data_IF_920852554033
#
_entry.id   IF_920852554033
#
_cell.length_a   1.000
_cell.length_b   1.000
_cell.length_c   1.000
_cell.angle_alpha   90.00
_cell.angle_beta   90.00
_cell.angle_gamma   90.00
#
_symmetry.space_group_name_H-M   'P 1'
#
loop_
_entity.id
_entity.type
_entity.pdbx_description
1 polymer ?
#
# COMPACT_ATOMS: atom_id res chain seq x y z
N UNK A 1 -27.36 -14.26 19.91
CA UNK A 1 -27.59 -12.81 19.21
C UNK A 1 -26.02 -12.64 19.17
N UNK A 2 -25.63 -12.36 18.08
CA UNK A 2 -24.09 -12.47 17.37
C UNK A 2 -24.05 -11.17 17.45
N UNK A 3 -23.21 -10.09 17.96
CA UNK A 3 -23.36 -9.27 17.96
C UNK A 3 -22.88 -8.16 16.72
N UNK A 4 -23.12 -6.80 16.78
CA UNK A 4 -22.86 -6.21 15.63
C UNK A 4 -21.43 -6.08 14.88
N UNK A 5 -20.26 -6.59 15.82
CA UNK A 5 -18.85 -6.29 15.70
C UNK A 5 -18.80 -7.94 14.92
N UNK A 6 -19.24 -9.06 15.18
CA UNK A 6 -18.68 -10.45 14.68
C UNK A 6 -19.77 -10.48 12.88
N UNK A 7 -20.59 -9.69 13.04
CA UNK A 7 -20.91 -9.02 11.85
C UNK A 7 -20.19 -8.72 10.61
N UNK A 8 -18.96 -7.36 11.22
CA UNK A 8 -18.54 -7.01 10.37
C UNK A 8 -17.25 -7.96 10.11
N UNK A 9 -16.79 -8.85 11.13
CA UNK A 9 -15.74 -10.06 10.84
C UNK A 9 -16.25 -10.81 9.74
N UNK A 10 -17.19 -11.21 9.86
CA UNK A 10 -17.56 -12.28 8.92
C UNK A 10 -18.36 -11.42 7.43
N UNK A 11 -18.13 -10.04 7.43
CA UNK A 11 -18.10 -9.39 6.09
C UNK A 11 -16.57 -9.10 5.34
N UNK A 12 -15.75 -8.89 6.41
CA UNK A 12 -14.11 -9.07 6.22
C UNK A 12 -13.92 -9.99 5.70
N UNK A 13 -13.98 -11.41 6.43
CA UNK A 13 -13.66 -12.33 5.93
C UNK A 13 -14.68 -13.28 4.66
N UNK A 14 -15.73 -12.67 4.24
CA UNK A 14 -16.54 -13.84 2.90
C UNK A 14 -15.93 -12.13 1.88
N UNK A 15 -15.21 -11.45 1.80
CA UNK A 15 -14.03 -10.88 0.62
C UNK A 15 -13.16 -12.12 -0.23
N UNK A 16 -13.03 -13.08 0.63
CA UNK A 16 -11.96 -13.47 0.24
C UNK A 16 -12.04 -15.08 -0.79
N UNK A 17 -13.17 -14.50 -1.58
CA UNK A 17 -13.34 -15.26 -2.81
C UNK A 17 -12.96 -15.12 -3.76
N UNK A 18 -11.81 -14.36 -4.20
CA UNK A 18 -11.01 -13.49 -4.94
C UNK A 18 -9.17 -13.69 -4.55
N UNK A 19 -8.50 -13.88 -5.79
CA UNK A 19 -6.80 -13.73 -5.27
C UNK A 19 -6.40 -12.81 -4.65
N UNK A 20 -6.31 -12.91 -3.60
CA UNK A 20 -5.44 -12.03 -2.55
C UNK A 20 -4.46 -10.94 -2.96
N UNK A 21 -4.90 -9.55 -3.21
CA UNK A 21 -4.36 -8.72 -3.65
C UNK A 21 -3.08 -8.47 -2.60
N UNK A 22 -2.24 -7.79 -2.99
CA UNK A 22 -0.54 -7.72 -2.00
C UNK A 22 -1.15 -6.00 -1.18
N UNK A 23 -1.03 -5.64 0.26
CA UNK A 23 -1.42 -4.98 0.82
C UNK A 23 -0.22 -4.62 1.73
N UNK A 24 0.25 -3.01 0.94
CA UNK A 24 1.71 -2.20 1.30
C UNK A 24 1.33 -1.13 2.43
N UNK A 25 1.79 -1.41 3.14
CA UNK A 25 2.08 0.49 3.62
C UNK A 25 2.80 0.64 4.83
N UNK A 26 2.74 1.78 5.62
CA UNK A 26 3.43 1.98 6.13
C UNK A 26 2.98 3.30 7.21
N UNK A 27 3.10 2.75 8.60
CA UNK A 27 2.95 2.69 10.08
C UNK A 27 3.99 3.71 10.95
N UNK A 28 4.06 5.08 11.21
CA UNK A 28 4.83 5.87 12.69
C UNK A 28 4.24 5.47 14.03
N UNK A 29 4.56 4.40 14.26
CA UNK A 29 4.16 4.33 16.15
C UNK A 29 5.00 5.11 16.66
N UNK A 30 4.77 6.00 17.49
CA UNK A 30 5.44 6.30 18.46
C UNK A 30 6.31 5.93 19.43
N UNK A 31 7.65 6.20 19.22
CA UNK A 31 8.72 5.72 20.35
C UNK A 31 8.19 4.55 20.76
N UNK A 32 8.08 3.35 18.92
CA UNK A 32 7.76 2.04 19.48
C UNK A 32 8.86 1.32 20.38
N UNK A 33 9.20 0.50 20.82
CA UNK A 33 9.86 -0.19 22.10
C UNK A 33 9.33 -0.86 22.98
N UNK A 34 10.06 -1.72 24.06
CA UNK A 34 9.64 -2.63 25.08
C UNK A 34 8.26 -2.20 25.84
N UNK A 35 8.52 -0.94 26.00
CA UNK A 35 7.79 -0.33 27.08
C UNK A 35 6.01 -0.49 26.20
N UNK A 36 5.94 -0.21 24.65
CA UNK A 36 4.98 -0.21 23.73
C UNK A 36 4.41 -1.37 23.86
N UNK A 37 5.35 -2.58 23.28
CA UNK A 37 5.44 -3.66 22.94
C UNK A 37 4.62 -4.81 23.90
N UNK A 38 4.93 -4.26 25.53
CA UNK A 38 4.62 -4.70 26.74
C UNK A 38 3.03 -4.68 27.16
N UNK A 39 3.24 -3.90 27.17
CA UNK A 39 1.63 -2.74 27.27
C UNK A 39 0.47 -3.96 26.48
N UNK A 40 -0.25 -4.70 27.28
CA UNK A 40 -0.78 -5.60 26.40
C UNK A 40 -2.48 -5.07 25.65
N UNK A 41 -2.42 -3.67 25.99
CA UNK A 41 -3.81 -3.07 25.35
C UNK A 41 -3.11 -2.80 23.90
N UNK A 42 -2.08 -1.81 23.95
CA UNK A 42 -1.04 -1.22 23.25
C UNK A 42 -0.81 -2.33 22.19
N UNK A 43 -0.20 -3.54 22.24
CA UNK A 43 0.87 -4.11 22.14
C UNK A 43 -0.26 -5.03 20.86
N UNK A 44 -1.02 -5.41 21.56
CA UNK A 44 -2.68 -6.33 20.57
C UNK A 44 -2.92 -5.57 20.01
N UNK A 45 -3.29 -4.34 19.33
CA UNK A 45 -3.76 -3.37 18.54
C UNK A 45 -2.71 -3.58 17.50
N UNK A 46 -1.34 -2.68 18.05
CA UNK A 46 -0.78 -2.69 17.10
C UNK A 46 0.06 -4.41 16.20
N UNK A 47 -0.38 -5.12 16.72
CA UNK A 47 -0.06 -6.50 16.38
C UNK A 47 -1.24 -6.91 15.47
N UNK A 48 -2.27 -6.60 16.23
CA UNK A 48 -4.04 -6.78 14.73
C UNK A 48 -3.73 -6.53 13.85
N UNK A 49 -3.10 -4.39 13.92
CA UNK A 49 -3.33 -3.96 12.34
C UNK A 49 -1.95 -4.65 11.51
N UNK A 50 -0.86 -4.52 12.20
CA UNK A 50 0.22 -5.42 11.06
C UNK A 50 -0.06 -6.33 10.78
N UNK A 51 -1.09 -7.55 11.40
CA UNK A 51 -1.42 -8.72 10.36
C UNK A 51 -2.28 -8.55 9.88
N UNK A 52 -2.98 -7.07 9.41
CA UNK A 52 -3.71 -6.99 7.93
C UNK A 52 -2.64 -6.74 6.65
N UNK A 53 -1.31 -6.68 6.73
CA UNK A 53 -0.64 -6.67 5.47
C UNK A 53 0.31 -7.36 5.51
N UNK A 54 0.68 -7.28 4.07
CA UNK A 54 1.56 -7.90 3.43
C UNK A 54 2.87 -7.82 3.69
N UNK A 55 3.06 -6.55 3.78
CA UNK A 55 4.48 -5.60 3.77
C UNK A 55 4.07 -4.37 4.34
N UNK A 56 4.68 -3.90 5.81
CA UNK A 56 4.48 -2.65 6.36
C UNK A 56 6.06 -2.00 6.99
N UNK A 57 5.50 -0.98 6.67
CA UNK A 57 6.82 -0.24 7.34
C UNK A 57 6.66 0.48 8.77
N UNK A 58 7.12 0.10 9.64
CA UNK A 58 7.44 1.12 10.57
C UNK A 58 8.40 1.80 11.30
N UNK A 59 7.81 2.30 11.60
CA UNK A 59 8.89 4.31 11.80
C UNK A 59 8.98 4.24 13.32
N UNK A 60 9.77 5.61 14.02
CA UNK A 60 9.70 5.21 15.45
C UNK A 60 10.33 4.37 16.36
N UNK A 61 10.64 3.22 15.58
CA UNK A 61 11.47 2.05 16.30
C UNK A 61 12.55 2.25 16.88
N UNK A 62 12.72 2.50 18.38
CA UNK A 62 14.00 2.58 19.14
C UNK A 62 14.06 0.90 20.05
N UNK A 63 14.79 0.23 19.27
CA UNK A 63 15.34 -1.22 19.80
C UNK A 63 16.17 -1.51 19.54
N UNK A 64 17.23 -1.15 19.52
CA UNK A 64 18.37 -1.52 19.28
C UNK A 64 19.13 -2.63 19.36
N UNK A 65 18.27 -3.25 20.13
CA UNK A 65 18.65 -5.20 21.31
C UNK A 65 17.76 -5.96 20.40
N UNK A 66 16.47 -5.57 19.56
CA UNK A 66 15.52 -6.32 18.84
C UNK A 66 14.35 -6.87 19.56
N UNK A 67 14.67 -6.34 21.21
CA UNK A 67 13.96 -7.06 22.27
C UNK A 67 12.78 -7.35 21.74
N UNK A 68 12.16 -5.36 21.48
CA UNK A 68 10.59 -5.52 21.17
C UNK A 68 10.11 -6.08 19.98
N UNK A 69 10.94 -5.86 19.06
CA UNK A 69 10.53 -6.23 17.88
C UNK A 69 10.61 -8.12 17.88
N UNK A 70 11.36 -8.59 18.37
CA UNK A 70 11.07 -10.08 18.28
C UNK A 70 9.62 -9.85 19.42
N UNK A 71 9.75 -9.48 20.00
CA UNK A 71 8.27 -10.05 21.28
C UNK A 71 7.18 -9.38 20.28
N UNK A 72 7.44 -8.31 19.55
CA UNK A 72 6.34 -7.76 18.86
C UNK A 72 6.05 -8.90 17.60
N UNK A 73 6.91 -9.59 16.63
CA UNK A 73 6.78 -10.37 16.02
C UNK A 73 6.48 -12.11 16.44
N UNK A 74 6.31 -12.52 17.73
CA UNK A 74 5.80 -13.30 18.40
C UNK A 74 4.19 -13.07 18.47
N UNK A 75 3.70 -11.81 19.27
CA UNK A 75 2.41 -11.18 19.72
C UNK A 75 1.66 -11.41 17.50
N UNK A 76 2.38 -10.68 16.74
CA UNK A 76 1.68 -11.09 15.38
C UNK A 76 1.64 -12.06 15.05
N UNK A 77 2.44 -13.32 15.06
CA UNK A 77 2.75 -14.76 14.69
C UNK A 77 1.77 -15.80 15.67
N UNK A 78 0.92 -15.12 16.75
CA UNK A 78 0.18 -15.08 17.73
C UNK A 78 -1.62 -15.20 17.02
N UNK A 79 -1.50 -13.65 16.77
CA UNK A 79 -3.49 -13.68 16.16
C UNK A 79 -3.28 -14.10 14.72
N UNK A 80 -2.53 -14.16 14.12
CA UNK A 80 -2.04 -14.14 12.83
C UNK A 80 -1.88 -15.77 11.83
N UNK A 81 -2.92 -16.34 11.01
CA UNK A 81 -3.08 -17.62 10.09
C UNK A 81 -2.23 -17.64 9.17
N UNK A 82 -0.84 -16.07 9.14
CA UNK A 82 0.13 -16.85 8.24
C UNK A 82 1.38 -16.02 9.24
N UNK A 83 2.03 -16.40 8.55
CA UNK A 83 3.93 -16.56 9.17
C UNK A 83 4.36 -15.16 8.56
N UNK A 84 5.01 -14.36 9.65
CA UNK A 84 5.37 -12.95 9.66
C UNK A 84 7.07 -13.39 9.45
N UNK A 85 7.97 -12.64 9.11
CA UNK A 85 9.49 -12.16 9.72
C UNK A 85 9.69 -10.51 9.38
N UNK A 86 10.79 -10.23 9.75
CA UNK A 86 11.09 -8.99 8.97
C UNK A 86 12.25 -8.55 8.33
N UNK A 87 12.92 -7.38 8.82
CA UNK A 87 14.00 -6.62 8.21
C UNK A 87 14.41 -5.28 9.03
N UNK A 88 15.38 -5.20 9.43
CA UNK A 88 15.38 -3.41 10.17
C UNK A 88 16.57 -3.22 9.49
N UNK A 89 16.56 -1.58 9.79
CA UNK A 89 18.16 -1.06 9.56
C UNK A 89 19.01 -0.90 11.04
N UNK A 90 20.06 -0.41 10.84
CA UNK A 90 20.85 0.01 12.10
C UNK A 90 19.97 1.41 12.47
N UNK A 91 20.54 1.73 13.89
CA UNK A 91 20.05 2.96 14.38
C UNK A 91 20.85 4.19 13.40
N UNK A 92 19.37 4.94 13.21
CA UNK A 92 19.83 6.35 12.47
C UNK A 92 19.29 7.60 13.06
N UNK A 93 19.77 8.93 13.10
CA UNK A 93 19.91 9.79 13.63
C UNK A 93 21.26 10.80 13.47
N UNK A 94 20.80 11.64 13.79
CA UNK A 94 22.08 12.80 14.10
C UNK A 94 22.48 12.82 14.72
N UNK A 95 21.65 12.37 16.64
CA UNK A 95 22.38 13.00 17.74
C UNK A 95 22.09 11.77 18.39
N UNK A 96 21.53 11.76 19.43
CA UNK A 96 21.35 10.85 20.79
C UNK A 96 20.15 10.25 20.33
N UNK A 97 19.09 10.72 20.30
CA UNK A 97 18.01 10.45 19.83
C UNK A 97 18.25 9.32 18.40
N UNK A 98 18.12 8.31 18.16
CA UNK A 98 18.41 6.97 17.14
C UNK A 98 16.79 6.33 17.19
N UNK A 99 16.58 6.12 15.79
CA UNK A 99 15.51 5.40 15.36
C UNK A 99 15.86 4.27 14.48
N UNK A 100 14.83 3.39 14.14
CA UNK A 100 15.40 2.24 13.20
C UNK A 100 13.81 2.51 11.90
N UNK A 101 14.09 1.97 11.01
CA UNK A 101 13.64 1.95 9.99
C UNK A 101 12.99 0.35 10.13
N UNK A 102 12.00 -0.51 10.41
CA UNK A 102 11.69 -2.01 10.17
C UNK A 102 10.75 -2.14 9.40
N UNK A 103 10.88 -3.01 8.83
CA UNK A 103 9.93 -3.83 7.41
C UNK A 103 9.20 -5.27 8.11
N UNK A 104 8.44 -5.40 8.08
CA UNK A 104 7.01 -6.74 9.05
C UNK A 104 6.41 -7.17 7.44
N UNK A 105 6.74 -8.23 7.03
CA UNK A 105 6.12 -8.83 5.86
C UNK A 105 5.83 -10.52 6.07
N UNK A 106 5.26 -11.03 5.25
CA UNK A 106 4.53 -11.99 5.81
C UNK A 106 5.16 -13.13 4.81
N UNK A 107 5.54 -14.13 5.01
CA UNK A 107 6.76 -14.78 4.35
C UNK A 107 6.14 -15.84 3.03
N UNK A 108 5.11 -15.97 3.01
CA UNK A 108 4.09 -16.72 1.85
C UNK A 108 3.80 -15.38 1.00
N UNK A 109 4.22 -14.24 1.24
CA UNK A 109 3.91 -13.39 0.34
C UNK A 109 4.71 -12.67 -0.61
N UNK A 110 5.95 -12.07 0.33
CA UNK A 110 7.23 -11.83 -0.56
C UNK A 110 8.13 -12.07 0.21
N UNK A 111 9.45 -12.03 -0.18
CA UNK A 111 11.09 -11.96 0.27
C UNK A 111 11.56 -11.26 -0.01
N UNK A 112 12.71 -10.81 1.05
CA UNK A 112 13.81 -10.08 1.22
C UNK A 112 14.71 -10.47 0.18
N UNK A 113 14.74 -9.58 -1.21
CA UNK A 113 15.81 -9.67 -2.25
C UNK A 113 17.48 -9.06 -1.79
N UNK A 114 17.38 -8.23 -1.33
CA UNK A 114 18.45 -7.34 -1.06
C UNK A 114 18.20 -5.86 -0.14
N UNK A 115 18.94 -5.45 0.50
CA UNK A 115 18.91 -4.17 1.01
C UNK A 115 19.66 -3.34 1.09
N UNK A 116 19.58 -2.17 0.77
CA UNK A 116 20.35 -0.94 1.02
C UNK A 116 20.02 0.32 1.66
N UNK A 117 21.07 0.93 2.40
CA UNK A 117 21.56 1.73 3.12
C UNK A 117 21.81 3.04 2.71
N UNK A 118 20.84 3.91 2.16
CA UNK A 118 21.12 5.20 1.04
C UNK A 118 22.44 6.01 2.23
N UNK A 119 23.73 6.07 1.47
CA UNK A 119 24.76 6.71 1.55
C UNK A 119 25.35 8.15 2.29
N UNK A 120 23.90 8.62 1.43
CA UNK A 120 23.30 10.35 1.67
C UNK A 120 24.88 11.18 1.95
N UNK A 121 25.77 11.01 0.41
CA UNK A 121 26.76 11.86 0.68
C UNK A 121 26.45 14.09 0.86
N UNK A 122 25.55 13.89 0.84
CA UNK A 122 25.05 15.14 1.02
C UNK A 122 24.95 15.88 2.32
N UNK A 123 24.40 14.66 3.11
CA UNK A 123 24.41 14.91 4.26
C UNK A 123 22.67 15.66 4.35
N UNK A 124 21.97 15.28 3.75
CA UNK A 124 20.57 15.58 3.69
C UNK A 124 19.45 14.90 4.40
N UNK A 125 19.39 13.73 5.05
CA UNK A 125 18.78 13.03 5.90
C UNK A 125 19.08 13.07 7.19
N UNK A 126 17.96 13.61 8.24
CA UNK A 126 17.87 12.95 10.13
C UNK A 126 18.65 11.55 9.72
N UNK A 127 17.64 10.39 8.88
CA UNK A 127 17.38 8.82 9.34
C UNK A 127 17.87 8.82 7.93
N UNK A 128 19.00 8.42 7.12
CA UNK A 128 18.74 7.79 5.69
C UNK A 128 18.19 6.59 5.43
N UNK A 129 17.58 6.85 4.54
CA UNK A 129 16.65 5.45 3.46
C UNK A 129 17.33 4.08 3.79
N UNK A 130 16.70 3.26 4.43
CA UNK A 130 17.00 1.86 4.70
C UNK A 130 16.23 1.33 3.80
N UNK A 131 16.71 1.07 2.33
CA UNK A 131 15.55 0.63 1.29
C UNK A 131 15.71 -1.22 1.33
N UNK A 132 14.62 -1.50 0.46
CA UNK A 132 14.48 -3.01 1.06
C UNK A 132 13.79 -3.27 -0.96
N UNK A 133 14.23 -4.18 -1.53
CA UNK A 133 14.10 -4.93 -2.41
C UNK A 133 13.30 -6.12 -2.30
N UNK A 134 11.82 -6.21 -2.79
CA UNK A 134 11.18 -7.35 -2.28
C UNK A 134 11.13 -8.37 -3.57
N UNK A 135 10.85 -9.82 -3.56
CA UNK A 135 10.09 -10.67 -4.53
C UNK A 135 8.55 -10.70 -4.01
N UNK A 136 7.85 -10.21 -4.82
CA UNK A 136 6.67 -10.60 -5.44
C UNK A 136 6.00 -11.40 -5.78
N UNK A 137 6.15 -12.91 -6.07
CA UNK A 137 5.87 -13.61 -7.56
C UNK A 137 4.23 -13.67 -7.76
N UNK A 138 3.31 -13.57 -6.52
CA UNK A 138 1.95 -13.27 -7.03
C UNK A 138 1.40 -12.28 -7.08
N UNK A 139 2.19 -10.55 -7.08
CA UNK A 139 2.01 -9.83 -7.40
C UNK A 139 2.20 -9.32 -8.95
N UNK A 140 1.66 -8.30 -9.44
CA UNK A 140 1.58 -8.31 -11.15
C UNK A 140 3.19 -7.46 -11.05
N UNK A 141 3.14 -6.83 -10.26
CA UNK A 141 4.35 -5.89 -10.34
C UNK A 141 5.31 -7.19 -10.04
N UNK A 142 5.85 -8.51 -9.51
CA UNK A 142 6.90 -9.26 -9.40
C UNK A 142 8.19 -8.94 -8.65
N UNK A 143 8.34 -7.80 -8.55
CA UNK A 143 9.56 -7.09 -7.96
C UNK A 143 9.07 -5.87 -7.36
N UNK A 144 9.61 -5.30 -5.85
CA UNK A 144 9.25 -3.75 -5.12
C UNK A 144 10.74 -3.28 -4.82
N UNK A 145 10.81 -2.56 -4.85
CA UNK A 145 11.60 -1.85 -4.14
C UNK A 145 10.69 -0.41 -3.31
N UNK A 146 11.11 -1.23 -1.76
CA UNK A 146 10.60 0.43 -1.07
C UNK A 146 11.24 1.13 -0.30
N UNK A 147 11.02 2.21 -0.30
CA UNK A 147 12.53 3.53 -0.24
C UNK A 147 11.47 4.45 1.08
N UNK A 148 11.98 4.06 2.57
CA UNK A 148 11.45 4.61 3.44
C UNK A 148 11.55 6.07 3.43
N UNK A 149 10.93 6.55 3.90
CA UNK A 149 11.45 8.23 4.93
C UNK A 149 10.57 8.62 6.01
N UNK A 150 10.95 8.73 7.38
CA UNK A 150 10.93 9.33 8.34
C UNK A 150 11.38 10.60 8.90
N UNK A 151 10.90 12.09 8.00
CA UNK A 151 11.52 13.50 7.40
C UNK A 151 11.60 13.74 8.83
N UNK A 152 12.51 14.60 9.79
CA UNK A 152 13.05 15.40 10.27
C UNK A 152 11.75 16.49 10.12
N UNK A 153 11.01 16.78 10.70
CA UNK A 153 9.59 18.28 10.63
C UNK A 153 10.24 19.31 9.81
N UNK A 154 11.00 19.54 10.37
CA UNK A 154 11.41 21.19 10.15
C UNK A 154 12.94 20.98 9.08
N UNK A 155 12.99 19.93 8.80
CA UNK A 155 13.78 19.59 7.34
C UNK A 155 12.99 19.02 6.07
N UNK A 156 11.61 18.85 6.13
CA UNK A 156 10.87 17.71 5.78
C UNK A 156 11.23 18.73 4.17
N UNK A 157 10.84 19.41 4.07
CA UNK A 157 10.92 20.24 2.39
C UNK A 157 12.09 19.65 1.85
N UNK A 158 13.65 19.47 2.51
CA UNK A 158 14.73 19.11 2.03
C UNK A 158 14.79 17.61 1.81
N UNK A 159 13.79 17.20 2.48
CA UNK A 159 14.21 15.56 2.66
C UNK A 159 13.39 14.82 2.05
N UNK A 160 12.06 15.58 1.80
CA UNK A 160 11.61 14.66 0.63
C UNK A 160 11.81 15.35 -1.17
N UNK A 161 12.59 16.18 -1.06
CA UNK A 161 13.51 16.64 -2.28
C UNK A 161 14.39 15.88 -2.24
N UNK A 162 15.08 15.78 -1.27
CA UNK A 162 16.39 14.25 -1.84
C UNK A 162 15.83 13.17 -2.04
N UNK A 163 14.92 12.37 -1.78
CA UNK A 163 14.45 11.15 -2.12
C UNK A 163 14.33 11.07 -3.59
N UNK A 164 14.21 12.32 -4.47
CA UNK A 164 14.89 12.36 -5.90
C UNK A 164 16.24 11.89 -6.50
N UNK A 165 16.88 11.96 -5.25
CA UNK A 165 18.37 11.54 -5.61
C UNK A 165 18.21 10.19 -5.13
N UNK A 166 17.92 10.13 -4.17
CA UNK A 166 17.60 7.96 -3.82
C UNK A 166 17.03 7.68 -5.02
N UNK A 167 16.00 8.36 -6.03
CA UNK A 167 15.73 7.52 -7.00
C UNK A 167 16.61 7.52 -7.86
N UNK A 168 17.14 8.31 -8.22
CA UNK A 168 18.48 8.47 -9.36
C UNK A 168 19.34 7.81 -9.01
N UNK A 169 19.72 6.92 -7.59
CA UNK A 169 20.43 6.09 -7.60
C UNK A 169 20.55 4.91 -7.77
N UNK A 170 18.94 4.65 -7.22
CA UNK A 170 18.44 3.22 -7.30
C UNK A 170 18.41 2.49 -8.67
N UNK A 171 18.18 3.49 -10.04
CA UNK A 171 18.17 3.36 -11.04
C UNK A 171 19.39 3.08 -11.58
N UNK A 172 20.32 3.50 -11.29
CA UNK A 172 21.50 3.27 -11.36
C UNK A 172 22.34 1.71 -10.65
N UNK A 173 21.79 1.79 -9.96
CA UNK A 173 21.69 0.71 -8.70
C UNK A 173 21.42 -0.82 -9.11
N UNK A 174 20.06 -0.58 -9.41
CA UNK A 174 18.89 -2.13 -9.61
C UNK A 174 18.44 -1.87 -10.81
N UNK A 175 18.62 -0.50 -11.83
CA UNK A 175 18.10 -1.02 -13.24
C UNK A 175 16.88 -0.83 -13.25
N UNK A 176 15.86 -0.09 -12.47
CA UNK A 176 14.44 -0.41 -12.10
C UNK A 176 13.90 0.78 -11.40
N UNK A 177 13.04 1.35 -12.43
CA UNK A 177 12.16 2.36 -11.66
C UNK A 177 10.39 2.08 -10.80
N UNK A 178 10.55 0.96 -10.56
CA UNK A 178 9.12 0.23 -9.69
C UNK A 178 9.51 0.05 -8.62
N UNK A 179 9.99 1.95 -7.92
CA UNK A 179 9.69 2.19 -6.81
C UNK A 179 8.63 2.77 -6.10
N UNK A 180 8.14 2.30 -4.73
CA UNK A 180 7.39 3.15 -4.07
C UNK A 180 8.42 3.42 -2.35
N UNK A 181 7.86 4.58 -2.70
CA UNK A 181 8.01 5.67 -1.55
C UNK A 181 7.43 6.04 -0.59
N UNK A 182 7.29 5.47 0.92
CA UNK A 182 6.27 5.26 1.92
C UNK A 182 6.58 5.86 3.64
N UNK A 183 5.99 6.65 4.21
CA UNK A 183 6.05 7.04 5.55
C UNK A 183 5.70 8.24 5.64
N UNK A 184 5.95 8.61 7.18
CA UNK A 184 5.94 9.63 7.87
C UNK A 184 7.07 10.85 7.45
N UNK A 185 6.23 11.57 6.07
CA UNK A 185 6.81 12.22 4.93
C UNK A 185 7.13 13.59 6.12
N UNK A 186 6.13 13.84 7.48
CA UNK A 186 6.07 15.18 7.59
C UNK A 186 5.28 16.62 6.64
N UNK A 187 4.46 15.63 5.50
CA UNK A 187 4.32 16.49 3.93
C UNK A 187 2.89 17.34 4.36
N UNK A 188 2.89 17.95 4.74
CA UNK A 188 1.58 19.09 5.29
C UNK A 188 1.97 20.00 6.54
N UNK A 189 0.89 20.92 6.16
CA UNK A 189 0.57 22.07 7.42
C UNK A 189 1.99 22.89 8.02
N UNK A 190 2.14 22.93 8.74
CA UNK A 190 3.84 24.01 8.70
C UNK A 190 4.61 23.11 8.73
N UNK A 191 4.81 22.23 8.34
CA UNK A 191 6.30 21.70 7.55
C UNK A 191 6.50 21.87 6.49
N UNK A 192 5.61 21.28 5.45
CA UNK A 192 5.39 21.56 3.97
C UNK A 192 4.19 22.83 3.89
N UNK A 193 4.24 23.62 3.20
CA UNK A 193 3.02 24.62 2.68
C UNK A 193 3.06 24.83 1.59
N UNK A 194 1.92 25.54 1.07
CA UNK A 194 1.78 25.32 -0.43
C UNK A 194 3.07 25.39 -1.33
N UNK A 195 3.04 26.69 -0.45
CA UNK A 195 4.37 27.51 -1.41
C UNK A 195 5.26 26.21 -1.62
N UNK A 196 6.06 25.58 -1.24
CA UNK A 196 6.84 24.72 -0.85
C UNK A 196 7.16 23.56 -1.88
N UNK A 197 5.84 23.25 -2.12
CA UNK A 197 5.89 22.02 -2.97
C UNK A 197 6.52 22.25 -4.24
N UNK A 198 6.96 23.46 -5.24
CA UNK A 198 7.41 23.67 -5.86
C UNK A 198 8.86 23.38 -6.65
N UNK A 199 9.14 23.99 -5.20
CA UNK A 199 10.58 23.19 -4.72
C UNK A 199 11.13 21.94 -4.73
N UNK A 200 9.80 20.77 -4.80
CA UNK A 200 10.66 19.48 -3.87
C UNK A 200 10.43 18.76 -5.35
N UNK A 201 11.55 17.91 -5.69
CA UNK A 201 11.26 17.28 -7.00
C UNK A 201 10.33 15.90 -7.31
N UNK A 202 10.21 15.42 -5.97
CA UNK A 202 9.21 14.19 -6.07
C UNK A 202 8.24 14.70 -6.10
N UNK A 203 7.79 15.79 -5.97
CA UNK A 203 6.36 16.56 -6.64
C UNK A 203 6.37 16.91 -7.55
N UNK A 204 7.28 17.57 -7.94
CA UNK A 204 6.46 18.59 -8.90
C UNK A 204 7.47 17.97 -10.48
N UNK A 205 7.92 16.57 -10.01
CA UNK A 205 8.17 15.61 -11.79
C UNK A 205 6.86 14.42 -12.00
N UNK A 206 6.41 14.56 -13.08
CA UNK A 206 5.46 13.64 -13.46
C UNK A 206 5.81 12.24 -13.37
N UNK A 207 7.11 11.83 -13.23
CA UNK A 207 7.49 10.75 -12.98
C UNK A 207 7.15 10.21 -11.68
N UNK A 208 6.34 11.32 -10.80
CA UNK A 208 6.18 10.58 -9.58
C UNK A 208 4.80 10.36 -9.27
N UNK A 209 3.39 9.66 -8.67
CA UNK A 209 2.36 9.63 -8.39
C UNK A 209 2.42 9.49 -7.24
N UNK A 210 2.04 10.88 -6.49
CA UNK A 210 1.36 10.81 -4.95
C UNK A 210 -0.20 10.21 -4.75
N UNK A 211 0.07 8.81 -4.00
CA UNK A 211 -1.17 7.96 -3.40
C UNK A 211 -2.04 8.44 -2.68
N UNK A 212 -1.83 9.08 -1.62
CA UNK A 212 -2.26 9.68 -0.59
C UNK A 212 -2.18 11.17 -1.08
N UNK A 213 -3.51 11.63 -1.00
CA UNK A 213 -3.36 13.48 -1.48
C UNK A 213 -3.73 14.29 -0.12
N UNK A 214 -3.23 15.77 -0.62
CA UNK A 214 -3.58 16.69 0.59
C UNK A 214 -4.05 16.58 1.26
N UNK A 215 -5.61 16.27 1.11
CA UNK A 215 -6.63 16.43 1.47
C UNK A 215 -6.94 14.88 2.64
N UNK A 216 -5.87 14.14 2.64
CA UNK A 216 -6.14 13.46 3.65
C UNK A 216 -5.55 13.83 5.53
N UNK A 217 -6.56 13.07 5.51
CA UNK A 217 -5.87 13.33 7.52
C UNK A 217 -5.18 11.82 7.91
N UNK A 218 -3.80 11.96 7.86
CA UNK A 218 -2.77 10.84 8.65
C UNK A 218 -2.56 11.06 9.90
N UNK A 219 -3.00 11.87 10.55
CA UNK A 219 -2.91 12.24 12.37
C UNK A 219 -3.79 11.26 13.01
N UNK A 220 -3.53 11.46 14.57
CA UNK A 220 -4.78 11.03 15.14
C UNK A 220 -5.14 11.91 16.19
N UNK A 221 -6.45 12.70 16.18
CA UNK A 221 -7.30 13.07 16.90
C UNK A 221 -7.65 14.20 16.17
N UNK A 222 -7.07 15.33 16.85
CA UNK A 222 -7.66 16.90 16.39
C UNK A 222 -6.62 17.65 15.27
N UNK A 223 -5.98 17.22 15.05
CA UNK A 223 -5.29 17.66 14.03
C UNK A 223 -5.78 17.19 12.41
N UNK A 224 -5.60 18.02 11.34
CA UNK A 224 -5.71 17.53 10.06
C UNK A 224 -4.84 17.75 8.96
N UNK A 225 -3.98 16.63 9.20
CA UNK A 225 -2.78 16.90 8.69
C UNK A 225 -2.36 15.91 7.55
N UNK A 226 -1.99 15.76 6.18
CA UNK A 226 -1.38 14.60 5.45
C UNK A 226 0.15 14.59 5.36
N UNK A 227 0.21 14.37 6.61
CA UNK A 227 2.20 13.92 6.86
C UNK A 227 2.70 12.64 6.41
N UNK A 228 2.02 11.53 6.29
CA UNK A 228 2.22 9.92 5.82
C UNK A 228 1.87 10.16 4.49
N UNK A 229 2.92 9.21 3.62
CA UNK A 229 2.75 9.73 1.98
C UNK A 229 3.58 8.09 2.06
N UNK A 230 2.71 7.66 0.15
CA UNK A 230 2.83 7.13 -0.78
C UNK A 230 2.76 7.35 -2.37
N UNK A 231 3.97 7.17 -2.55
CA UNK A 231 4.40 7.93 -3.55
C UNK A 231 5.18 6.96 -4.42
N UNK A 232 4.53 6.87 -5.56
CA UNK A 232 5.21 5.19 -6.64
C UNK A 232 5.42 5.92 -7.70
N UNK A 233 6.55 5.53 -8.96
CA UNK A 233 7.24 5.65 -9.94
C UNK A 233 7.11 4.07 -10.43
N UNK A 234 7.94 4.56 -11.88
CA UNK A 234 7.22 3.02 -12.88
C UNK A 234 6.32 2.92 -13.20
N UNK A 235 5.85 2.44 -14.41
CA UNK A 235 4.88 2.65 -15.48
C UNK A 235 4.27 1.02 -15.44
N UNK A 236 5.13 -0.08 -15.31
CA UNK A 236 4.81 -1.31 -14.71
C UNK A 236 3.99 -1.62 -13.31
N UNK A 237 4.69 -1.06 -12.24
CA UNK A 237 4.40 -0.72 -10.77
C UNK A 237 3.17 0.22 -10.73
N UNK A 238 2.84 0.98 -11.50
CA UNK A 238 1.79 1.74 -11.01
C UNK A 238 0.43 1.08 -12.19
N UNK A 239 0.32 0.42 -12.99
CA UNK A 239 -0.26 -0.61 -13.52
C UNK A 239 -0.55 -1.93 -12.69
N UNK A 240 0.13 -2.10 -11.91
CA UNK A 240 0.37 -2.62 -10.99
C UNK A 240 -0.86 -2.84 -10.18
N UNK A 241 -1.02 -0.65 -9.62
CA UNK A 241 -1.87 -1.20 -8.19
C UNK A 241 -3.40 -1.13 -8.34
N UNK A 242 -3.93 -1.74 -7.89
CA UNK A 242 -5.44 -1.50 -7.81
C UNK A 242 -5.80 -0.12 -7.76
N UNK A 243 -7.23 0.32 -8.78
CA UNK A 243 -7.06 1.85 -8.89
C UNK A 243 -8.26 2.39 -7.37
N UNK A 244 -7.98 3.18 -7.21
CA UNK A 244 -8.27 3.65 -5.38
C UNK A 244 -8.40 2.91 -4.31
N UNK A 245 -7.50 2.48 -4.33
CA UNK A 245 -6.68 1.27 -3.14
C UNK A 245 -6.15 2.23 -2.36
N UNK A 246 -5.29 2.93 -2.37
CA UNK A 246 -4.94 4.39 -1.27
C UNK A 246 -5.49 4.70 -0.86
N UNK A 247 -5.33 4.67 0.68
CA UNK A 247 -6.15 4.93 1.81
C UNK A 247 -5.42 5.38 3.16
N UNK A 248 -5.89 6.06 4.01
CA UNK A 248 -5.43 6.37 5.23
C UNK A 248 -6.46 5.14 6.22
N UNK A 249 -5.72 4.24 7.12
CA UNK A 249 -6.19 3.37 8.16
C UNK A 249 -6.68 3.91 9.63
N UNK A 250 -7.90 4.63 9.34
CA UNK A 250 -8.51 4.81 10.94
C UNK A 250 -8.59 3.75 12.20
N UNK A 251 -7.39 3.33 12.77
CA UNK A 251 -7.65 2.78 13.78
C UNK A 251 -8.15 2.78 14.85
N UNK A 252 -8.61 3.94 15.10
CA UNK A 252 -9.08 4.59 16.41
C UNK A 252 -10.67 4.19 15.95
N UNK A 253 -11.37 4.40 15.32
CA UNK A 253 -12.59 4.31 14.48
C UNK A 253 -12.74 2.73 14.52
N UNK A 254 -11.88 2.14 13.97
CA UNK A 254 -12.03 0.32 13.78
C UNK A 254 -11.94 -0.17 15.23
N UNK A 255 -11.01 0.10 16.04
CA UNK A 255 -11.17 -0.26 17.44
C UNK A 255 -11.63 0.42 18.48
N UNK A 256 -12.56 1.56 17.77
CA UNK A 256 -13.35 1.91 18.95
C UNK A 256 -12.44 2.55 20.02
N UNK A 257 -11.22 3.19 20.18
CA UNK A 257 -10.62 3.48 20.92
C UNK A 257 -10.71 5.02 21.09
N UNK A 258 -10.41 5.55 22.55
CA UNK A 258 -10.26 6.62 22.52
C UNK A 258 -9.23 7.94 22.71
N UNK A 259 -9.11 9.22 22.49
CA UNK A 259 -7.83 9.77 22.33
C UNK A 259 -6.49 9.22 22.96
N UNK A 260 -6.80 9.17 24.45
CA UNK A 260 -5.90 8.76 25.30
C UNK A 260 -5.27 7.18 24.65
N UNK A 261 -5.86 6.31 24.44
CA UNK A 261 -5.40 5.20 23.75
C UNK A 261 -4.94 5.08 22.43
N UNK A 262 -5.11 5.81 21.72
CA UNK A 262 -4.31 5.95 20.30
C UNK A 262 -3.24 6.97 20.01
N UNK A 263 -2.88 7.71 21.11
CA UNK A 263 -2.18 9.19 21.15
C UNK A 263 -0.62 8.43 20.97
N UNK A 264 -0.58 7.15 20.77
CA UNK A 264 1.13 6.59 20.40
C UNK A 264 1.32 6.70 19.17
N UNK A 265 0.71 6.67 18.19
CA UNK A 265 0.72 6.49 16.91
C UNK A 265 -0.25 7.59 15.86
N UNK A 266 0.34 7.60 14.21
CA UNK A 266 0.01 8.41 13.36
C UNK A 266 -1.36 7.27 12.90
N UNK A 267 -2.04 7.29 12.04
CA UNK A 267 -2.69 6.49 11.37
C UNK A 267 -1.84 5.86 10.21
N UNK A 268 -2.11 4.53 9.60
CA UNK A 268 -1.59 3.69 8.75
C UNK A 268 -1.64 4.00 7.32
N UNK A 269 -0.76 4.81 6.55
CA UNK A 269 -0.92 4.79 5.35
C UNK A 269 -0.74 3.46 4.16
N UNK A 270 -1.78 3.08 3.67
CA UNK A 270 -1.15 1.71 2.68
C UNK A 270 -2.33 2.10 1.43
N UNK A 271 -1.56 0.97 0.70
CA UNK A 271 -2.33 0.77 -0.83
C UNK A 271 -2.42 -0.61 -1.53
N UNK A 272 -3.12 -1.16 -2.33
CA UNK A 272 -3.15 -2.49 -2.87
C UNK A 272 -2.33 -2.34 -4.06
N UNK A 273 -1.38 -3.27 -4.34
CA UNK A 273 -1.05 -3.87 -5.58
C UNK A 273 -1.90 -5.35 -6.03
N UNK A 274 -2.54 -5.39 -7.34
CA UNK A 274 -2.93 -6.08 -7.87
C UNK A 274 -2.11 -7.47 -7.90
N UNK A 275 -2.88 -8.46 -8.25
CA UNK A 275 -2.22 -9.46 -8.32
C UNK A 275 -1.35 -10.22 -10.02
N UNK A 276 -0.24 -10.51 -10.18
CA UNK A 276 -0.14 -10.74 -11.43
C UNK A 276 -2.19 -12.27 -12.04
N UNK A 277 -1.82 -11.20 -13.56
CA UNK A 277 -3.21 -12.17 -14.02
C UNK A 277 -2.82 -13.86 -14.23
N UNK A 278 -2.98 -15.02 -13.44
CA UNK A 278 -3.24 -15.97 -14.17
C UNK A 278 -3.82 -15.80 -15.71
N UNK A 279 -2.40 -16.38 -17.05
CA UNK A 279 -2.98 -16.96 -18.53
C UNK A 279 -3.86 -18.39 -17.60
N UNK A 280 -4.98 -17.76 -18.29
CA UNK A 280 -5.66 -19.01 -17.93
C UNK A 280 -7.46 -18.57 -18.38
N UNK A 281 -7.63 -18.71 -19.79
CA UNK A 281 -8.30 -19.36 -20.73
C UNK A 281 -9.39 -17.94 -20.11
N UNK A 282 -10.18 -17.38 -21.43
CA UNK A 282 -11.29 -16.21 -21.40
C UNK A 282 -12.27 -16.83 -20.91
N UNK A 283 -12.77 -16.47 -20.14
CA UNK A 283 -14.20 -17.10 -19.49
C UNK A 283 -14.91 -15.81 -20.01
N UNK A 284 -15.57 -15.55 -21.18
CA UNK A 284 -16.74 -14.42 -21.41
C UNK A 284 -17.89 -14.49 -21.15
N UNK A 285 -18.15 -13.41 -20.02
CA UNK A 285 -19.39 -13.47 -19.84
C UNK A 285 -20.57 -12.98 -20.43
N UNK A 286 -21.16 -13.83 -20.57
CA UNK A 286 -22.59 -13.49 -21.64
C UNK A 286 -23.44 -13.14 -20.79
N UNK A 287 -23.77 -11.52 -20.37
CA UNK A 287 -25.39 -11.11 -19.83
C UNK A 287 -26.62 -11.26 -20.80
N UNK A 288 -27.08 -12.13 -20.20
CA UNK A 288 -28.37 -12.44 -20.58
C UNK A 288 -29.33 -11.14 -20.08
N UNK A 289 -29.50 -10.15 -20.48
CA UNK A 289 -30.46 -9.36 -20.62
C UNK A 289 -32.21 -9.89 -21.06
N UNK A 290 -32.76 -10.41 -20.00
CA UNK A 290 -34.02 -11.08 -20.12
C UNK A 290 -34.60 -9.35 -19.79
N UNK A 291 -35.11 -9.07 -20.91
CA UNK A 291 -36.36 -7.90 -21.35
C UNK A 291 -37.97 -8.90 -21.38
N UNK A 292 -38.90 -8.66 -20.64
CA UNK A 292 -40.03 -8.93 -20.76
C UNK A 292 -40.58 -8.30 -22.32
N UNK A 293 -41.25 -9.42 -23.17
CA UNK A 293 -41.48 -9.08 -24.50
C UNK A 293 -42.91 -8.87 -24.04
N UNK A 294 -43.53 -7.68 -24.10
CA UNK A 294 -44.61 -7.37 -25.16
C UNK A 294 -44.33 -6.51 -25.90
N UNK A 295 -45.98 -6.79 -26.79
CA UNK A 295 -45.90 -6.57 -28.44
C UNK A 295 -45.21 -6.99 -29.55
N UNK A 296 -45.56 -7.91 -29.95
CA UNK A 296 -45.48 -7.67 -31.70
C UNK A 296 -46.45 -7.45 -32.19
N UNK A 297 -46.03 -6.68 -33.56
CA UNK A 297 -46.75 -6.23 -34.50
C UNK A 297 -46.39 -6.55 -35.66
N UNK A 298 -46.49 -7.44 -36.45
CA UNK A 298 -46.44 -7.59 -38.31
C UNK A 298 -44.83 -7.73 -38.45
N UNK A 299 -44.76 -8.45 -39.60
CA UNK A 299 -44.44 -8.84 -41.00
C UNK A 299 -43.62 -10.27 -41.44
N UNK A 300 -44.83 -10.71 -41.57
CA UNK A 300 -44.55 -11.28 -42.98
C UNK A 300 -43.89 -12.37 -42.92
N UNK A 301 -44.51 -13.51 -43.03
CA UNK A 301 -44.23 -15.39 -43.50
C UNK A 301 -43.71 -14.93 -45.08
N UNK A 302 -42.36 -16.27 -45.11
CA UNK A 302 -41.78 -16.85 -46.02
C UNK A 302 -42.01 -17.96 -45.41
N UNK A 303 -42.59 -19.07 -45.95
CA UNK A 303 -42.31 -20.61 -45.66
C UNK A 303 -41.32 -22.00 -45.91
N UNK A 304 -41.15 -22.62 -45.46
CA UNK A 304 -40.04 -23.41 -45.27
C UNK A 304 -39.06 -24.46 -45.98
N UNK A 305 -37.92 -24.83 -45.47
CA UNK A 305 -37.09 -25.93 -46.34
C UNK A 305 -35.92 -26.29 -45.55
N UNK A 306 -36.19 -28.03 -44.69
CA UNK A 306 -35.41 -28.75 -43.62
C UNK A 306 -34.34 -28.70 -43.49
N UNK A 307 -33.36 -28.20 -42.64
CA UNK A 307 -32.45 -29.17 -42.22
C UNK A 307 -31.76 -29.14 -40.97
N UNK A 308 -30.85 -30.29 -40.37
CA UNK A 308 -31.27 -30.96 -39.01
C UNK A 308 -30.73 -29.99 -37.84
N UNK A 309 -31.07 -29.94 -36.98
CA UNK A 309 -30.33 -29.69 -35.42
C UNK A 309 -29.28 -29.40 -35.36
N UNK A 310 -28.90 -28.09 -34.87
CA UNK A 310 -27.21 -27.70 -34.14
C UNK A 310 -27.39 -26.02 -34.55
N UNK A 311 -27.99 -25.41 -32.96
CA UNK A 311 -27.38 -24.34 -32.70
C UNK A 311 -26.59 -23.49 -33.79
N UNK A 312 -27.54 -22.28 -34.15
CA UNK A 312 -26.58 -20.84 -34.77
C UNK A 312 -26.05 -20.05 -33.65
N UNK A 313 -24.95 -20.19 -33.47
CA UNK A 313 -24.09 -19.09 -32.78
C UNK A 313 -24.22 -17.46 -34.03
N UNK A 314 -24.85 -16.80 -33.15
CA UNK A 314 -24.57 -15.51 -33.87
C UNK A 314 -23.93 -14.79 -32.86
N UNK A 315 -22.55 -14.58 -33.58
CA UNK A 315 -21.08 -13.74 -32.96
C UNK A 315 -21.67 -12.10 -33.47
N UNK A 316 -21.90 -11.12 -32.93
CA UNK A 316 -22.04 -9.63 -32.78
C UNK A 316 -20.71 -9.22 -32.82
N UNK A 317 -19.38 -9.28 -33.47
CA UNK A 317 -18.74 -8.54 -33.56
C UNK A 317 -18.58 -7.15 -34.31
N UNK A 318 -18.47 -6.77 -33.21
CA UNK A 318 -17.85 -5.06 -33.49
C UNK A 318 -16.55 -5.01 -33.73
N UNK A 319 -15.73 -4.62 -35.21
CA UNK A 319 -14.87 -4.07 -35.42
C UNK A 319 -14.74 -2.64 -34.73
N UNK A 320 -13.55 -2.50 -33.63
CA UNK A 320 -12.81 -1.54 -33.29
C UNK A 320 -11.97 -1.14 -34.19
N UNK A 321 -11.74 -0.44 -35.59
CA UNK A 321 -10.63 -0.20 -35.97
C UNK A 321 -10.09 1.16 -35.46
N UNK A 322 -8.54 1.07 -35.43
CA UNK A 322 -7.68 2.14 -34.97
C UNK A 322 -7.53 3.29 -35.82
N UNK A 323 -7.87 4.24 -35.54
CA UNK A 323 -7.64 5.44 -36.27
C UNK A 323 -7.05 6.75 -35.47
N UNK A 324 -5.65 6.75 -35.87
CA UNK A 324 -4.58 7.89 -35.60
C UNK A 324 -5.72 9.17 -36.37
N UNK A 325 -5.37 10.10 -35.26
CA UNK A 325 -5.89 11.36 -35.68
C UNK A 325 -4.98 12.36 -34.61
N UNK A 326 -4.15 13.66 -35.53
CA UNK A 326 -2.88 14.52 -34.65
C UNK A 326 -2.59 14.64 -33.33
#
# INVERSE_FOLDING_TARGET
MVGPCALLWALWALRSAGSAALRIGAFNIQCFGDSKVSDPACGRVIAQILSGYDVMLVQEVRDPDLSAVTALLEQINSVSKHEYSFVSSEPLGRDQYKEMYLYIYRKDAVSVMETYQYPDPEDAFSRDPFVVKFSAPSCAAKELVLIPLHAAPHQAVIEIDALYDVYLDLINKWGTDDMLFLGDFNADCNYVRAQDWAAIRLRSSEVFKWLIPDTADTTVGNSDCAYDRIVVCGAHLRRSLKPHSAAVHDFQEEFGLDQAQVSWGRSPVWATLAQAGRKGAGYYFCFRLCLPLEDAYSLRSVDPQPLPTGCLLSTLLFPHSPTVDL
#
